data_IF_951535922801
#
_entry.id   IF_951535922801
#
_cell.length_a   1.000
_cell.length_b   1.000
_cell.length_c   1.000
_cell.angle_alpha   90.00
_cell.angle_beta   90.00
_cell.angle_gamma   90.00
#
_symmetry.space_group_name_H-M   'P 1'
#
loop_
_entity.id
_entity.type
_entity.pdbx_description
1 polymer ?
#
# COMPACT_ATOMS: atom_id res chain seq x y z
N UNK A 1 15.28 11.67 12.94
CA UNK A 1 15.22 12.15 11.60
C UNK A 1 14.47 11.47 10.85
N UNK A 2 13.37 11.80 10.54
CA UNK A 2 12.36 10.75 9.85
C UNK A 2 12.90 11.43 7.96
N UNK A 3 13.49 11.01 7.13
CA UNK A 3 13.40 11.43 6.03
C UNK A 3 12.33 11.18 5.30
N UNK A 4 11.60 12.45 5.02
CA UNK A 4 10.80 12.32 3.86
C UNK A 4 11.14 12.92 2.43
N UNK A 5 10.64 11.55 1.88
CA UNK A 5 11.26 11.62 0.69
C UNK A 5 9.70 12.35 -0.40
N UNK A 6 10.57 13.85 -0.65
CA UNK A 6 9.31 14.27 -1.47
C UNK A 6 9.43 13.50 -2.90
N UNK A 7 8.47 12.52 -3.28
CA UNK A 7 8.28 12.47 -4.49
C UNK A 7 6.73 13.26 -4.55
N UNK A 8 7.15 14.12 -6.06
CA UNK A 8 6.30 15.05 -6.30
C UNK A 8 5.08 13.74 -6.85
N UNK A 9 4.27 13.46 -6.51
CA UNK A 9 2.77 12.58 -7.29
C UNK A 9 2.32 11.78 -5.70
N UNK A 10 1.35 12.04 -6.32
CA UNK A 10 0.55 11.36 -4.95
C UNK A 10 0.99 10.06 -4.36
N UNK A 11 1.35 10.21 -3.35
CA UNK A 11 1.20 9.36 -2.26
C UNK A 11 -0.02 8.18 -2.23
N UNK A 12 0.09 6.96 -2.89
CA UNK A 12 -1.81 6.68 -3.01
C UNK A 12 -2.15 6.34 -1.85
N UNK A 13 -3.07 7.01 -1.89
CA UNK A 13 -4.01 7.29 -0.46
C UNK A 13 -5.08 5.61 -0.44
N UNK A 14 -4.81 5.23 0.53
CA UNK A 14 -5.42 3.56 1.12
C UNK A 14 -6.83 4.48 1.34
N UNK A 15 -7.75 4.17 1.41
CA UNK A 15 -9.26 4.79 2.32
C UNK A 15 -9.50 3.26 2.48
N UNK A 16 -10.01 2.68 3.35
CA UNK A 16 -10.46 1.91 3.68
C UNK A 16 -11.99 2.03 4.32
N UNK A 17 -13.02 1.20 4.56
CA UNK A 17 -14.33 1.48 5.25
C UNK A 17 -14.33 1.10 6.81
N UNK A 18 -14.89 1.10 7.49
CA UNK A 18 -15.05 0.61 9.11
C UNK A 18 -14.89 -0.82 9.01
N UNK A 19 -15.71 -0.90 8.04
CA UNK A 19 -15.99 -2.70 8.17
C UNK A 19 -15.06 -3.74 7.53
N UNK A 20 -13.76 -2.95 7.22
CA UNK A 20 -12.67 -3.57 6.78
C UNK A 20 -11.36 -3.60 7.58
N UNK A 21 -11.87 -2.16 8.10
CA UNK A 21 -11.19 -2.17 9.59
C UNK A 21 -11.18 -3.43 10.37
N UNK A 22 -12.63 -3.73 10.83
CA UNK A 22 -13.03 -4.23 11.74
C UNK A 22 -12.30 -6.21 11.71
N UNK A 23 -12.34 -6.03 9.75
CA UNK A 23 -12.58 -7.73 9.33
C UNK A 23 -10.62 -7.68 9.86
N UNK A 24 -10.09 -6.51 8.99
CA UNK A 24 -8.63 -6.86 9.51
C UNK A 24 -8.08 -7.15 10.82
N UNK A 25 -8.58 -6.35 12.18
CA UNK A 25 -8.39 -6.58 13.57
C UNK A 25 -8.57 -7.62 13.45
N UNK A 26 -9.53 -8.38 12.81
CA UNK A 26 -10.55 -9.67 13.73
C UNK A 26 -9.41 -10.25 13.51
N UNK A 27 -9.01 -10.57 11.92
CA UNK A 27 -7.83 -11.40 11.47
C UNK A 27 -6.45 -11.17 11.67
N UNK A 28 -6.55 -10.18 12.73
CA UNK A 28 -5.11 -10.10 12.78
C UNK A 28 -4.15 -9.57 11.97
N UNK A 29 -4.64 -8.71 10.83
CA UNK A 29 -3.70 -8.66 10.00
C UNK A 29 -2.82 -7.35 10.10
N UNK A 30 -1.26 -7.55 10.00
CA UNK A 30 0.00 -6.76 9.99
C UNK A 30 0.27 -5.72 9.50
N UNK A 31 1.14 -4.81 9.72
CA UNK A 31 1.82 -3.82 8.79
C UNK A 31 1.16 -2.68 8.43
N UNK A 32 -0.10 -2.08 9.29
CA UNK A 32 -0.49 -0.90 8.94
C UNK A 32 -1.09 -0.10 10.33
N UNK A 33 -1.06 1.30 10.21
CA UNK A 33 -1.52 1.89 11.23
C UNK A 33 -2.91 3.44 10.06
N UNK A 34 -3.63 3.49 11.17
CA UNK A 34 -4.97 4.12 10.43
C UNK A 34 -5.06 5.00 11.46
N UNK A 35 -5.72 5.92 10.25
CA UNK A 35 -6.19 7.26 11.28
C UNK A 35 -7.69 7.80 10.28
N UNK A 36 -8.71 8.22 11.39
CA UNK A 36 -9.75 8.34 11.21
C UNK A 36 -10.13 9.41 9.62
N UNK A 37 -11.10 9.27 9.08
CA UNK A 37 -11.43 10.47 7.61
C UNK A 37 -12.63 10.86 8.28
N UNK A 38 -12.85 12.34 7.64
CA UNK A 38 -14.39 12.66 7.40
C UNK A 38 -14.89 12.80 5.92
N UNK A 39 -15.75 12.82 5.90
CA UNK A 39 -16.54 12.85 4.55
C UNK A 39 -16.95 14.22 4.57
N UNK A 40 -16.46 15.41 3.71
CA UNK A 40 -16.37 16.72 3.72
C UNK A 40 -17.70 16.78 2.88
N UNK A 41 -18.08 16.35 2.40
CA UNK A 41 -19.50 16.62 0.93
C UNK A 41 -19.63 15.28 0.62
N UNK A 42 -21.14 15.02 0.49
CA UNK A 42 -21.25 13.94 -0.09
C UNK A 42 -22.48 14.62 -1.32
N UNK A 43 -22.32 14.31 -2.84
CA UNK A 43 -22.46 14.74 -3.88
C UNK A 43 -24.05 14.12 -4.29
N UNK A 44 -23.81 12.95 -3.94
CA UNK A 44 -25.12 11.87 -3.96
C UNK A 44 -26.44 12.32 -3.48
N UNK A 45 -27.36 12.66 -4.43
CA UNK A 45 -28.70 13.46 -3.87
C UNK A 45 -29.66 12.23 -2.97
N UNK A 46 -29.47 10.52 -2.99
CA UNK A 46 -29.91 9.68 -2.49
C UNK A 46 -29.08 9.12 -1.49
N UNK A 47 -28.07 9.96 -0.99
CA UNK A 47 -26.96 9.78 0.15
C UNK A 47 -26.84 10.90 1.08
N UNK A 48 -27.41 12.20 0.57
CA UNK A 48 -26.98 13.22 1.01
C UNK A 48 -27.17 13.21 2.73
N UNK A 49 -28.97 12.50 2.90
CA UNK A 49 -29.53 12.65 4.01
C UNK A 49 -29.63 11.47 4.94
N UNK A 50 -28.30 10.40 4.69
CA UNK A 50 -28.20 9.18 5.07
C UNK A 50 -26.96 9.50 6.19
N UNK A 51 -26.64 8.75 7.03
CA UNK A 51 -25.01 9.08 8.39
C UNK A 51 -23.92 8.24 6.97
N UNK A 52 -23.12 9.16 6.87
CA UNK A 52 -21.92 9.14 6.36
C UNK A 52 -20.97 7.96 7.20
N UNK A 53 -20.94 6.72 5.98
CA UNK A 53 -19.95 5.44 6.46
C UNK A 53 -18.76 6.16 7.07
N UNK A 54 -18.31 5.35 8.22
CA UNK A 54 -17.05 5.58 9.01
C UNK A 54 -15.75 5.02 7.86
N UNK A 55 -14.92 6.10 7.43
CA UNK A 55 -13.70 5.72 6.82
C UNK A 55 -12.03 5.98 7.50
N UNK A 56 -11.37 5.37 6.71
CA UNK A 56 -9.92 5.18 7.67
C UNK A 56 -9.06 5.16 6.22
N UNK A 57 -7.99 6.46 6.82
CA UNK A 57 -6.89 5.91 5.81
C UNK A 57 -5.85 5.04 6.55
N UNK A 58 -5.52 4.55 5.98
CA UNK A 58 -3.99 3.68 5.97
C UNK A 58 -3.21 3.87 5.56
N UNK A 59 -2.37 4.00 7.06
CA UNK A 59 -0.38 4.17 6.71
C UNK A 59 0.21 2.55 6.63
N UNK A 60 0.72 2.40 5.42
CA UNK A 60 1.35 1.11 5.58
C UNK A 60 2.51 1.02 6.12
N UNK A 61 3.08 0.57 7.10
CA UNK A 61 3.92 0.23 8.12
C UNK A 61 5.08 -1.09 7.77
N UNK A 62 4.65 -1.93 7.20
CA UNK A 62 5.33 -2.89 7.06
C UNK A 62 6.69 -2.95 5.42
N UNK A 63 7.57 -3.62 5.40
CA UNK A 63 8.74 -2.97 4.52
C UNK A 63 9.27 -4.30 3.98
N UNK A 64 9.57 -4.39 2.76
CA UNK A 64 10.31 -5.48 2.26
C UNK A 64 11.38 -4.59 1.35
N UNK A 65 12.45 -5.56 0.67
CA UNK A 65 13.51 -5.30 -0.36
C UNK A 65 12.89 -6.10 -1.06
N UNK A 66 12.97 -5.59 -3.07
CA UNK A 66 13.35 -6.65 -3.94
C UNK A 66 14.26 -7.32 -4.28
N UNK A 67 14.06 -8.45 -4.78
CA UNK A 67 15.27 -9.24 -5.12
C UNK A 67 15.54 -8.84 -6.91
N UNK A 68 15.98 -8.14 -6.72
CA UNK A 68 16.32 -6.74 -8.70
C UNK A 68 17.30 -8.29 -9.41
N UNK A 69 18.10 -8.84 -8.32
CA UNK A 69 18.90 -9.80 -9.26
C UNK A 69 18.33 -10.99 -9.59
N UNK A 70 17.04 -11.24 -9.22
CA UNK A 70 16.46 -12.71 -9.04
C UNK A 70 15.10 -11.83 -10.07
N UNK A 71 14.88 -10.71 -10.17
CA UNK A 71 14.11 -10.14 -11.20
C UNK A 71 15.08 -9.92 -12.89
N UNK A 72 16.20 -10.03 -12.21
CA UNK A 72 16.78 -9.58 -13.37
C UNK A 72 17.14 -8.10 -14.04
N UNK A 73 16.99 -7.32 -13.11
CA UNK A 73 16.98 -5.87 -13.36
C UNK A 73 18.28 -5.21 -12.39
N UNK A 74 18.83 -4.29 -13.06
CA UNK A 74 20.22 -3.32 -12.82
C UNK A 74 19.33 -1.96 -12.46
N UNK A 75 20.00 -1.51 -11.29
CA UNK A 75 20.09 0.12 -11.17
C UNK A 75 20.85 0.39 -12.41
N UNK A 76 20.85 1.79 -12.96
CA UNK A 76 21.79 2.42 -13.95
C UNK A 76 22.08 3.77 -13.29
N UNK A 77 21.25 4.40 -12.55
CA UNK A 77 21.51 5.47 -11.45
C UNK A 77 20.53 5.76 -10.44
N UNK A 78 21.26 6.70 -9.63
CA UNK A 78 20.28 7.18 -8.69
C UNK A 78 20.87 8.45 -8.64
N UNK A 79 19.48 9.35 -8.49
CA UNK A 79 20.00 10.70 -8.57
C UNK A 79 20.46 11.01 -7.26
N UNK A 80 21.51 11.65 -7.25
CA UNK A 80 21.82 12.21 -5.43
C UNK A 80 21.17 13.05 -4.92
N UNK A 81 20.22 13.99 -6.07
CA UNK A 81 19.09 15.11 -5.02
C UNK A 81 17.78 14.03 -4.36
N UNK A 82 17.33 13.86 -5.23
CA UNK A 82 16.04 13.25 -5.23
C UNK A 82 15.80 11.83 -4.92
N UNK A 83 17.03 11.27 -4.95
CA UNK A 83 17.23 9.94 -4.41
C UNK A 83 16.35 8.74 -5.67
N UNK A 84 15.62 9.17 -6.58
CA UNK A 84 15.21 9.09 -7.90
C UNK A 84 16.41 7.58 -8.33
N UNK A 85 15.85 6.10 -8.61
CA UNK A 85 16.65 5.32 -9.14
C UNK A 85 15.60 5.18 -10.75
N UNK A 86 17.05 4.71 -11.64
CA UNK A 86 16.55 4.80 -12.73
C UNK A 86 17.26 3.08 -13.14
N UNK A 87 16.44 2.62 -13.92
CA UNK A 87 16.70 1.09 -13.88
C UNK A 87 16.83 0.71 -15.26
N UNK A 88 17.32 -0.52 -15.39
CA UNK A 88 17.97 -0.92 -16.51
C UNK A 88 16.81 -1.21 -17.71
N UNK A 89 15.52 -1.70 -17.21
CA UNK A 89 14.28 -1.86 -17.79
C UNK A 89 13.24 -1.00 -17.10
N UNK A 90 12.24 -0.79 -18.17
CA UNK A 90 11.16 0.13 -18.43
C UNK A 90 9.77 -0.96 -17.20
N UNK A 91 9.07 -0.07 -16.54
CA UNK A 91 8.37 -1.06 -15.72
C UNK A 91 7.16 -1.71 -16.12
N UNK A 92 7.00 -1.89 -17.57
CA UNK A 92 6.17 -2.49 -18.08
C UNK A 92 7.00 -3.54 -18.30
N UNK A 93 8.14 -4.18 -18.40
CA UNK A 93 9.17 -5.39 -18.66
C UNK A 93 9.46 -5.86 -17.16
N UNK A 94 9.10 -5.02 -16.02
CA UNK A 94 9.05 -5.88 -14.61
C UNK A 94 7.87 -6.73 -14.74
N UNK A 95 7.96 -8.02 -14.95
CA UNK A 95 6.26 -8.82 -14.78
C UNK A 95 6.61 -9.15 -13.74
N UNK A 96 7.07 -9.47 -12.78
CA UNK A 96 6.76 -9.68 -11.49
C UNK A 96 7.90 -9.30 -10.56
N UNK A 97 7.03 -9.08 -9.68
CA UNK A 97 7.97 -8.59 -8.13
C UNK A 97 8.41 -9.48 -7.38
N UNK A 98 9.79 -9.80 -7.35
CA UNK A 98 10.25 -10.82 -6.20
C UNK A 98 10.77 -10.39 -5.34
N UNK A 99 10.13 -10.32 -3.92
CA UNK A 99 10.50 -10.07 -2.53
C UNK A 99 11.54 -10.68 -2.27
N UNK A 100 12.79 -9.92 -1.85
CA UNK A 100 13.96 -10.55 -1.12
C UNK A 100 13.67 -11.27 0.43
N UNK A 101 13.41 -12.08 0.60
CA UNK A 101 11.93 -13.16 1.98
C UNK A 101 13.48 -12.63 3.10
N UNK A 102 14.61 -12.39 2.72
CA UNK A 102 15.61 -11.96 4.45
C UNK A 102 15.59 -10.81 4.60
N UNK A 103 14.62 -9.87 4.32
CA UNK A 103 15.00 -7.90 4.20
C UNK A 103 12.96 -7.98 4.86
N UNK A 104 12.34 -8.76 4.35
CA UNK A 104 10.36 -8.72 4.77
C UNK A 104 10.35 -8.94 6.49
N UNK A 105 9.88 -8.12 6.78
CA UNK A 105 9.56 -7.68 8.35
C UNK A 105 8.46 -8.93 8.73
N UNK A 106 7.58 -9.87 7.48
CA UNK A 106 6.83 -10.57 7.53
C UNK A 106 5.35 -9.95 7.83
N UNK A 107 4.69 -8.63 8.01
CA UNK A 107 3.74 -7.90 7.48
C UNK A 107 3.12 -8.47 6.80
N UNK A 108 1.36 -8.38 7.19
CA UNK A 108 0.48 -8.85 6.38
C UNK A 108 -0.10 -7.62 4.83
N UNK A 109 0.53 -6.79 5.58
CA UNK A 109 0.76 -5.11 4.40
C UNK A 109 1.75 -4.42 4.67
N UNK A 110 2.61 -4.40 3.46
CA UNK A 110 3.78 -4.16 3.15
C UNK A 110 4.28 -3.02 1.65
N UNK A 111 5.34 -2.47 2.04
CA UNK A 111 5.97 -1.79 0.58
C UNK A 111 6.91 -2.30 0.54
N UNK A 112 7.78 -1.85 -0.77
CA UNK A 112 9.27 -1.76 -0.98
C UNK A 112 9.49 -0.29 -0.90
N UNK A 113 10.67 -0.25 -0.61
CA UNK A 113 11.53 1.30 -0.45
C UNK A 113 11.27 1.64 -2.03
N UNK A 114 11.88 0.58 -3.44
CA UNK A 114 11.82 0.98 -4.31
C UNK A 114 10.50 1.55 -4.91
N UNK A 115 9.81 0.85 -4.58
CA UNK A 115 8.36 1.26 -5.17
C UNK A 115 7.09 1.36 -4.02
N UNK A 116 7.53 2.81 -3.16
CA UNK A 116 6.67 3.27 -2.08
C UNK A 116 4.90 3.14 -2.57
N UNK A 117 4.79 3.41 -3.89
CA UNK A 117 3.34 3.58 -4.46
C UNK A 117 2.52 2.32 -4.52
N UNK A 118 3.31 1.01 -4.41
CA UNK A 118 2.59 -0.12 -4.56
C UNK A 118 2.67 -0.69 -3.51
N UNK A 119 1.02 -1.11 -3.10
CA UNK A 119 0.83 -1.72 -1.55
C UNK A 119 0.99 -3.63 -2.47
N UNK A 120 1.96 -4.31 -1.34
CA UNK A 120 1.66 -5.70 -1.40
C UNK A 120 1.27 -6.18 -0.18
N UNK A 121 0.43 -7.38 0.04
CA UNK A 121 -0.01 -7.92 1.03
C UNK A 121 -0.22 -9.55 0.66
N UNK A 122 -0.14 -10.01 2.20
CA UNK A 122 0.07 -11.79 1.71
C UNK A 122 -1.48 -12.16 1.71
N UNK A 123 -1.39 -13.53 1.19
CA UNK A 123 -3.07 -14.06 1.01
C UNK A 123 -3.88 -14.35 2.20
N UNK A 124 -3.47 -14.03 3.67
CA UNK A 124 -4.36 -13.54 4.72
C UNK A 124 -5.15 -12.43 4.44
N UNK A 125 -4.88 -11.30 4.22
CA UNK A 125 -5.78 -10.20 3.43
C UNK A 125 -6.25 -10.42 2.42
N UNK A 126 -5.80 -10.93 1.33
CA UNK A 126 -7.58 -11.33 0.17
C UNK A 126 -8.07 -12.70 0.80
N UNK A 127 -7.54 -13.57 1.29
CA UNK A 127 -8.55 -14.26 2.28
C UNK A 127 -9.43 -14.10 2.75
N UNK A 128 -9.41 -12.82 3.96
CA UNK A 128 -9.98 -12.14 4.50
C UNK A 128 -11.07 -10.92 3.52
N UNK A 129 -10.78 -10.63 2.50
CA UNK A 129 -11.86 -9.97 2.08
C UNK A 129 -12.64 -11.05 1.19
N UNK A 130 -12.07 -11.90 0.83
CA UNK A 130 -12.84 -12.91 -0.32
C UNK A 130 -13.98 -13.59 0.74
N UNK A 131 -13.96 -13.73 2.26
CA UNK A 131 -14.80 -14.37 3.15
C UNK A 131 -15.66 -13.19 3.37
N UNK A 132 -15.30 -12.05 3.24
CA UNK A 132 -16.39 -11.09 3.80
C UNK A 132 -17.34 -10.33 2.75
N UNK A 133 -16.65 -10.16 1.90
CA UNK A 133 -17.05 -9.39 0.14
C UNK A 133 -18.10 -7.81 0.80
N UNK A 134 -17.75 -7.07 1.38
CA UNK A 134 -17.96 -5.66 1.35
C UNK A 134 -18.27 -5.01 0.25
N UNK A 135 -17.93 -5.07 -1.17
CA UNK A 135 -18.06 -4.65 -2.02
C UNK A 135 -18.85 -6.06 -3.52
N UNK A 136 -19.67 -5.45 -4.05
CA UNK A 136 -19.96 -6.58 -4.93
C UNK A 136 -19.56 -5.59 -6.24
#
# INVERSE_FOLDING_TARGET
FLYYHKQCGAWPLLIVSEKVLNDWNSANVSGFEYYSVGINKINSEKLKDKEPPKYFHIIVTGRCELDLDKMGIKIKKKCPSCGKVFFDKEPWEMNKLIIKESTWDKSDLFISELFPAIYLCTEKVIITACQNKHTK
#
